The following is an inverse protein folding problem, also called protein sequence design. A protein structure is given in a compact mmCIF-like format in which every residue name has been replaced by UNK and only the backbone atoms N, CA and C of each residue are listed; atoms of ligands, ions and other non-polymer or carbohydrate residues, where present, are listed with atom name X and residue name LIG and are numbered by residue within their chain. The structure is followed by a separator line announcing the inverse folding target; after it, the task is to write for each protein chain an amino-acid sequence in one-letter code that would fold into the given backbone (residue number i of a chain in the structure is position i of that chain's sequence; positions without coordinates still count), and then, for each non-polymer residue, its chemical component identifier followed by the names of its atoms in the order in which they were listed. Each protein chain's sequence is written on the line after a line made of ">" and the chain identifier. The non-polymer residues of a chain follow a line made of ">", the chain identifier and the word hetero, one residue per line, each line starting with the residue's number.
data_IF_207413736844
#
_entry.id   IF_207413736844
#
_cell.length_a   1.000
_cell.length_b   1.000
_cell.length_c   1.000
_cell.angle_alpha   90.00
_cell.angle_beta   90.00
_cell.angle_gamma   90.00
#
_symmetry.space_group_name_H-M   'P 1'
#
loop_
_entity.id
_entity.type
_entity.pdbx_description
1 polymer ?
#
# COMPACT_ATOMS: atom_id res chain seq x y z
N UNK A 1 -5.72 17.52 16.69
CA UNK A 1 -5.86 16.53 15.44
C UNK A 1 -4.54 15.72 16.29
N UNK A 2 -5.13 14.43 16.08
CA UNK A 2 -4.55 12.96 16.71
C UNK A 2 -3.54 12.31 15.38
N UNK A 3 -1.99 12.31 15.93
CA UNK A 3 -1.08 11.64 14.92
C UNK A 3 -1.56 10.25 15.33
N UNK A 4 -1.46 9.77 14.09
CA UNK A 4 -1.20 8.46 13.81
C UNK A 4 -0.23 7.69 13.23
N UNK A 5 0.66 6.80 13.23
CA UNK A 5 1.99 6.26 12.47
C UNK A 5 1.10 4.97 11.58
N UNK A 6 1.70 5.23 10.33
CA UNK A 6 1.10 4.23 9.13
C UNK A 6 2.00 3.83 9.10
N UNK A 7 1.80 2.14 8.77
CA UNK A 7 3.41 1.61 7.95
C UNK A 7 3.38 1.49 6.33
N UNK A 8 4.09 2.22 5.64
CA UNK A 8 4.29 1.92 3.91
C UNK A 8 5.43 1.18 3.90
N UNK A 9 5.23 0.51 3.00
CA UNK A 9 6.10 -0.99 2.28
C UNK A 9 6.62 0.00 0.56
N UNK A 10 7.88 -0.33 0.63
CA UNK A 10 8.28 0.42 -0.75
C UNK A 10 8.78 -0.99 -1.54
N UNK A 11 8.54 -0.89 -2.52
CA UNK A 11 8.87 -1.91 -3.68
C UNK A 11 9.42 -1.39 -4.43
N UNK A 12 10.62 -1.67 -5.69
CA UNK A 12 11.14 -1.61 -7.00
C UNK A 12 10.51 -1.36 -7.79
N UNK A 13 9.85 -0.19 -9.00
CA UNK A 13 9.03 0.43 -10.12
C UNK A 13 9.59 -0.02 -11.02
N UNK A 14 8.57 -0.29 -12.11
CA UNK A 14 9.16 -1.49 -13.38
C UNK A 14 10.05 -0.35 -13.92
N UNK A 15 10.21 0.75 -14.00
CA UNK A 15 10.80 1.75 -14.72
C UNK A 15 11.50 2.28 -13.68
N UNK A 16 12.12 2.12 -12.85
CA UNK A 16 12.94 2.73 -11.73
C UNK A 16 11.62 3.32 -11.15
N UNK A 17 12.66 3.80 -9.94
CA UNK A 17 11.42 4.57 -8.87
C UNK A 17 11.10 3.25 -7.72
N UNK A 18 10.28 3.56 -6.80
CA UNK A 18 9.68 2.98 -5.78
C UNK A 18 8.15 3.02 -5.84
N UNK A 19 7.49 2.10 -5.62
CA UNK A 19 5.92 1.74 -5.29
C UNK A 19 5.74 1.67 -3.87
N UNK A 20 5.52 2.90 -3.56
CA UNK A 20 4.43 2.97 -1.84
C UNK A 20 3.26 1.99 -1.79
N UNK A 21 2.96 1.09 -1.59
CA UNK A 21 2.00 0.42 -0.75
C UNK A 21 1.48 0.57 0.37
N UNK A 22 0.34 0.75 0.58
CA UNK A 22 -0.16 0.60 2.01
C UNK A 22 -1.23 -0.84 2.59
N UNK A 23 -0.58 -1.21 3.32
CA UNK A 23 -1.53 -2.49 3.77
C UNK A 23 -2.44 -2.23 3.80
N UNK A 24 -3.33 -1.32 4.98
CA UNK A 24 -4.48 -1.23 5.12
C UNK A 24 -5.28 -0.08 3.80
N UNK A 25 -4.62 0.16 3.00
CA UNK A 25 -5.24 1.05 1.94
C UNK A 25 -4.58 0.35 0.32
N UNK A 26 -5.21 -0.32 -0.07
CA UNK A 26 -4.48 -1.28 -0.92
C UNK A 26 -5.09 -0.61 -2.30
N UNK A 27 -5.91 0.41 -2.21
CA UNK A 27 -6.36 1.57 -3.15
C UNK A 27 -5.58 2.78 -3.46
N UNK A 28 -5.25 3.17 -2.33
CA UNK A 28 -3.92 4.27 -2.53
C UNK A 28 -2.38 3.95 -2.22
N UNK A 29 -2.48 2.86 -3.38
CA UNK A 29 -0.72 2.76 -3.71
C UNK A 29 -0.59 4.29 -4.47
N UNK A 30 0.81 4.33 -4.39
CA UNK A 30 1.38 5.79 -5.08
C UNK A 30 2.81 5.20 -5.42
N UNK A 31 3.63 6.32 -6.15
CA UNK A 31 5.27 5.78 -7.22
C UNK A 31 5.72 6.79 -7.06
N UNK A 32 6.95 7.06 -7.31
CA UNK A 32 7.99 7.65 -6.48
C UNK A 32 8.81 7.22 -7.57
N UNK A 33 9.97 8.59 -7.93
CA UNK A 33 11.41 8.34 -8.48
C UNK A 33 12.26 8.05 -7.04
N UNK A 34 11.84 8.26 -6.08
CA UNK A 34 12.77 8.47 -5.10
C UNK A 34 12.08 7.82 -3.95
N UNK A 35 12.64 7.42 -2.63
CA UNK A 35 12.03 7.04 -1.57
C UNK A 35 11.26 8.24 -0.84
N UNK A 36 12.08 9.33 -0.69
CA UNK A 36 11.41 10.27 -0.10
C UNK A 36 10.04 11.00 -0.83
N UNK A 37 10.12 11.08 -2.05
CA UNK A 37 9.00 11.81 -2.79
C UNK A 37 7.93 10.12 -2.34
N UNK A 38 8.20 9.17 -2.91
CA UNK A 38 7.30 8.15 -3.00
C UNK A 38 6.56 7.70 -1.08
N UNK A 39 7.07 8.19 -0.21
CA UNK A 39 7.04 8.79 1.19
C UNK A 39 6.31 9.51 1.07
N UNK A 40 6.54 11.03 0.27
CA UNK A 40 5.69 12.04 0.40
C UNK A 40 4.26 11.66 -0.19
N UNK A 41 4.44 11.46 -1.30
CA UNK A 41 3.28 10.78 -2.47
C UNK A 41 1.89 10.04 -1.50
N UNK A 42 2.79 9.06 -0.57
CA UNK A 42 1.89 8.16 0.06
C UNK A 42 1.27 8.98 1.06
N UNK A 43 1.75 9.82 1.96
CA UNK A 43 1.26 10.59 2.77
C UNK A 43 0.37 11.63 2.47
N UNK A 44 0.49 12.14 1.35
CA UNK A 44 -0.70 12.80 0.64
C UNK A 44 -1.83 12.05 0.55
N UNK A 45 -1.65 11.24 0.19
CA UNK A 45 -2.75 10.36 -0.59
C UNK A 45 -3.34 9.73 0.54
N UNK A 46 -3.13 9.20 1.81
CA UNK A 46 -3.45 9.08 3.39
C UNK A 46 -4.43 10.22 3.93
N UNK A 47 -3.80 11.34 3.54
CA UNK A 47 -4.31 12.51 4.64
C UNK A 47 -5.90 12.63 3.50
N UNK A 48 -5.67 12.64 1.91
CA UNK A 48 -7.05 12.47 1.54
C UNK A 48 -7.87 11.62 1.60
N UNK A 49 -7.38 10.13 1.93
CA UNK A 49 -8.07 8.82 2.04
C UNK A 49 -8.48 8.86 3.64
N UNK A 50 -8.15 9.69 4.55
CA UNK A 50 -8.86 9.62 5.94
C UNK A 50 -9.86 10.88 5.88
N UNK A 51 -10.09 11.90 5.00
CA UNK A 51 -11.04 12.75 4.21
C UNK A 51 -12.40 12.57 4.24
N UNK A 52 -12.29 11.51 3.38
CA UNK A 52 -13.33 10.93 2.82
C UNK A 52 -13.66 9.27 4.03
N UNK A 53 -15.28 9.08 4.12
CA UNK A 53 -15.76 8.31 5.04
C UNK A 53 -15.87 6.61 4.08
N UNK A 54 -14.60 6.25 4.98
CA UNK A 54 -15.00 4.96 4.19
C UNK A 54 -15.12 3.98 5.48
N UNK A 55 -15.09 2.45 5.07
CA UNK A 55 -15.59 1.12 6.11
C UNK A 55 -14.06 1.10 6.98
N UNK A 56 -13.16 1.76 6.49
CA UNK A 56 -11.92 1.19 6.70
C UNK A 56 -12.24 1.51 8.59
N UNK A 57 -11.68 0.46 8.98
CA UNK A 57 -11.16 0.69 10.84
C UNK A 57 -10.24 1.43 10.98
N UNK A 58 -10.45 2.90 11.68
CA UNK A 58 -9.29 3.65 12.02
C UNK A 58 -8.48 3.07 13.16
N UNK A 59 -9.20 2.29 14.08
CA UNK A 59 -8.62 1.32 14.98
C UNK A 59 -7.36 0.19 14.49
N UNK A 60 -7.53 -0.21 13.10
CA UNK A 60 -6.71 -0.40 12.72
C UNK A 60 -5.65 0.10 12.30
N UNK A 61 -5.27 1.37 12.00
CA UNK A 61 -4.40 2.21 11.60
C UNK A 61 -3.43 1.74 13.44
N UNK A 62 -4.33 1.74 14.57
CA UNK A 62 -2.81 1.37 15.91
C UNK A 62 -2.00 0.57 15.44
N UNK A 63 -2.82 -1.01 15.06
CA UNK A 63 -2.46 -1.70 14.68
C UNK A 63 -1.34 -1.52 13.28
N UNK A 64 -1.45 -0.64 12.96
CA UNK A 64 -1.07 -0.75 11.39
C UNK A 64 1.02 -0.52 11.68
N UNK A 65 1.30 0.19 13.05
CA UNK A 65 3.15 0.40 12.85
C UNK A 65 3.53 -0.83 13.28
N UNK A 66 4.03 -1.29 12.31
CA UNK A 66 5.03 -2.46 12.47
C UNK A 66 6.35 -1.65 12.71
N UNK A 67 7.08 -2.74 13.89
CA UNK A 67 8.75 -2.58 14.37
C UNK A 67 9.51 -3.41 13.42
N UNK A 68 9.18 -4.33 12.94
CA UNK A 68 9.69 -4.55 11.90
C UNK A 68 8.85 -5.34 10.83
N UNK A 69 9.26 -5.47 9.30
CA UNK A 69 8.48 -5.59 8.17
C UNK A 69 8.87 -7.33 7.57
N UNK A 70 8.11 -8.23 7.89
CA UNK A 70 8.37 -9.57 7.51
C UNK A 70 8.10 -10.02 6.38
N UNK A 71 8.62 -9.83 5.25
CA UNK A 71 8.32 -9.95 3.66
C UNK A 71 8.89 -11.53 3.33
N UNK A 72 7.79 -12.55 3.44
CA UNK A 72 7.91 -13.85 3.02
C UNK A 72 6.82 -14.26 1.74
N UNK A 73 7.85 -15.17 0.77
CA UNK A 73 6.96 -15.46 -0.51
C UNK A 73 6.34 -17.20 0.03
N UNK A 74 5.13 -17.59 -0.88
CA UNK A 74 4.47 -18.57 -0.68
C UNK A 74 4.29 -19.04 -2.18
N UNK A 75 4.34 -20.12 -1.94
CA UNK A 75 3.82 -20.80 -3.74
C UNK A 75 2.27 -21.06 -4.12
N UNK A 76 1.51 -20.82 -4.45
CA UNK A 76 0.33 -21.34 -4.32
C UNK A 76 -0.43 -22.08 -6.26
N UNK A 77 -1.63 -22.91 -5.70
CA UNK A 77 -1.58 -23.33 -7.05
C UNK A 77 -2.73 -22.58 -7.56
N UNK A 78 -2.27 -21.88 -8.78
CA UNK A 78 -4.16 -21.31 -9.47
C UNK A 78 -4.69 -22.30 -10.00
N UNK A 79 -5.74 -22.12 -10.02
CA UNK A 79 -6.92 -22.65 -10.65
C UNK A 79 -7.01 -22.77 -11.80
N UNK A 80 -6.76 -23.49 -13.23
CA UNK A 80 -7.24 -22.82 -14.44
C UNK A 80 -8.50 -21.92 -14.85
N UNK A 81 -9.22 -22.11 -14.25
CA UNK A 81 -10.61 -21.15 -14.36
C UNK A 81 -10.65 -19.80 -14.53
N UNK A 82 -9.56 -19.37 -13.04
CA UNK A 82 -9.20 -17.97 -13.10
C UNK A 82 -7.71 -17.30 -14.10
N UNK A 83 -7.91 -18.12 -15.45
CA UNK A 83 -6.83 -17.19 -16.26
C UNK A 83 -8.19 -16.61 -17.62
N UNK A 84 -9.04 -15.47 -16.91
CA UNK A 84 -9.86 -15.01 -17.47
C UNK A 84 -8.79 -14.10 -18.64
N UNK A 85 -8.90 -14.41 -19.72
CA UNK A 85 -8.04 -13.87 -21.03
C UNK A 85 -8.13 -12.00 -20.66
N UNK A 86 -6.88 -11.40 -21.11
CA UNK A 86 -7.00 -10.20 -21.22
C UNK A 86 -7.57 -9.85 -22.12
N UNK A 87 -8.69 -9.06 -21.45
CA UNK A 87 -9.37 -8.15 -22.77
C UNK A 87 -8.36 -7.00 -23.39
N UNK A 88 -8.67 -7.38 -24.52
CA UNK A 88 -8.36 -6.69 -25.92
C UNK A 88 -8.98 -5.32 -26.11
#
# INVERSE_FOLDING_TARGET
>A
MDKRKVSVVLFPGQCGGYVAFMPLFPGCTTEGETVEESLKNANEALELALEIPSDIDLESLDHSHAEYVVVGEVEVEVPVKVRATPSA
#
